data_IF_508235568457
#
_entry.id   IF_508235568457
#
_cell.length_a   1.000
_cell.length_b   1.000
_cell.length_c   1.000
_cell.angle_alpha   90.00
_cell.angle_beta   90.00
_cell.angle_gamma   90.00
#
_symmetry.space_group_name_H-M   'P 1'
#
loop_
_entity.id
_entity.type
_entity.pdbx_description
1 polymer ?
#
# COMPACT_ATOMS: atom_id res chain seq x y z
N UNK A 1 -49.71 28.45 -24.89
CA UNK A 1 -48.95 29.31 -24.74
C UNK A 1 -47.61 29.31 -25.47
N UNK A 2 -47.77 30.38 -26.86
CA UNK A 2 -46.30 30.13 -27.05
C UNK A 2 -45.10 30.34 -26.34
N UNK A 3 -43.98 29.20 -26.36
CA UNK A 3 -43.09 29.74 -24.89
C UNK A 3 -42.11 30.67 -25.99
N UNK A 4 -41.77 31.61 -24.63
CA UNK A 4 -40.93 33.00 -25.36
C UNK A 4 -39.29 32.02 -25.89
N UNK A 5 -38.11 32.33 -26.84
CA UNK A 5 -37.77 31.95 -26.97
C UNK A 5 -36.23 31.70 -26.21
N UNK A 6 -36.12 30.92 -25.67
CA UNK A 6 -34.82 31.02 -24.64
C UNK A 6 -34.21 31.26 -25.05
N UNK A 7 -32.66 32.04 -24.36
CA UNK A 7 -32.11 32.15 -25.27
C UNK A 7 -31.00 31.27 -24.88
N UNK A 8 -29.72 30.72 -26.30
CA UNK A 8 -29.01 30.11 -26.04
C UNK A 8 -28.04 29.59 -24.92
N UNK A 9 -27.49 30.46 -24.35
CA UNK A 9 -26.73 30.65 -22.87
C UNK A 9 -27.46 29.79 -21.51
N UNK A 10 -28.84 30.50 -21.60
CA UNK A 10 -29.58 29.95 -20.34
C UNK A 10 -29.83 28.57 -20.61
N UNK A 11 -30.02 27.78 -21.77
CA UNK A 11 -30.90 26.33 -22.15
C UNK A 11 -29.02 25.58 -22.04
N UNK A 12 -27.98 26.46 -22.29
CA UNK A 12 -26.67 25.98 -22.03
C UNK A 12 -26.58 25.33 -20.41
N UNK A 13 -26.67 26.46 -19.94
CA UNK A 13 -26.42 27.06 -18.23
C UNK A 13 -27.68 25.29 -17.35
N UNK A 14 -29.09 25.68 -17.98
CA UNK A 14 -29.41 24.93 -17.50
C UNK A 14 -29.05 23.20 -17.77
N UNK A 15 -29.01 23.18 -19.03
CA UNK A 15 -28.69 21.66 -19.38
C UNK A 15 -27.11 21.24 -18.60
N UNK A 16 -26.21 22.17 -18.34
CA UNK A 16 -25.04 21.94 -17.38
C UNK A 16 -25.12 21.26 -15.93
N UNK A 17 -26.48 22.25 -15.35
CA UNK A 17 -26.63 22.14 -13.88
C UNK A 17 -27.74 20.75 -14.07
N UNK A 18 -28.53 20.55 -15.29
CA UNK A 18 -29.11 19.58 -14.68
C UNK A 18 -28.24 17.81 -15.12
N UNK A 19 -27.04 17.92 -15.83
CA UNK A 19 -26.10 17.07 -15.85
C UNK A 19 -25.36 16.73 -14.71
N UNK A 20 -24.80 18.01 -14.32
CA UNK A 20 -24.14 18.13 -12.79
C UNK A 20 -24.92 17.42 -11.89
N UNK A 21 -26.29 17.74 -11.76
CA UNK A 21 -27.44 17.31 -10.38
C UNK A 21 -27.74 16.02 -10.53
N UNK A 22 -27.78 15.23 -11.88
CA UNK A 22 -27.93 13.99 -12.24
C UNK A 22 -27.30 12.92 -11.89
N UNK A 23 -25.35 13.50 -12.28
CA UNK A 23 -24.54 12.74 -11.78
C UNK A 23 -24.27 12.93 -10.62
N UNK A 24 -24.35 13.79 -9.69
CA UNK A 24 -24.16 13.75 -8.34
C UNK A 24 -25.23 13.33 -7.37
N UNK A 25 -27.15 12.88 -7.71
CA UNK A 25 -27.56 11.78 -7.48
C UNK A 25 -26.93 10.20 -7.61
N UNK A 26 -26.50 9.79 -9.02
CA UNK A 26 -25.88 8.79 -9.27
C UNK A 26 -24.93 8.12 -8.26
N UNK A 27 -23.73 9.10 -7.77
CA UNK A 27 -22.81 9.48 -7.08
C UNK A 27 -22.70 9.43 -5.69
N UNK A 28 -23.49 10.03 -4.93
CA UNK A 28 -24.58 9.82 -3.70
C UNK A 28 -24.15 8.45 -2.85
N UNK A 29 -24.83 8.06 -3.57
CA UNK A 29 -24.80 6.38 -3.14
C UNK A 29 -23.84 6.14 -2.36
N UNK A 30 -22.36 6.11 -2.72
CA UNK A 30 -21.15 5.31 -2.74
C UNK A 30 -20.07 6.32 -2.43
N UNK A 31 -20.16 7.28 -2.83
CA UNK A 31 -19.19 8.43 -3.29
C UNK A 31 -19.05 9.31 -2.21
N UNK A 32 -18.33 10.24 -1.43
CA UNK A 32 -18.07 11.33 -1.15
C UNK A 32 -17.88 12.53 -2.41
N UNK A 33 -18.34 12.92 -2.50
CA UNK A 33 -18.45 14.13 -3.54
C UNK A 33 -17.64 15.36 -3.06
N UNK A 34 -16.13 15.71 -3.39
CA UNK A 34 -15.63 16.69 -3.47
C UNK A 34 -16.12 17.88 -4.10
N UNK A 35 -16.85 19.00 -3.69
CA UNK A 35 -16.95 20.36 -4.50
C UNK A 35 -16.31 21.04 -4.95
N UNK A 36 -15.70 21.42 -6.00
CA UNK A 36 -14.74 22.61 -6.44
C UNK A 36 -15.49 24.13 -6.33
N UNK A 37 -14.96 24.57 -5.59
CA UNK A 37 -14.73 26.48 -5.54
C UNK A 37 -14.31 26.67 -7.07
N UNK A 38 -15.14 27.62 -8.12
CA UNK A 38 -14.15 27.80 -9.31
C UNK A 38 -14.61 26.99 -10.53
N UNK A 39 -15.18 27.49 -11.38
CA UNK A 39 -14.43 26.99 -12.96
C UNK A 39 -13.50 27.09 -13.39
N UNK A 40 -12.72 26.30 -13.46
CA UNK A 40 -11.40 25.88 -14.61
C UNK A 40 -11.84 24.57 -15.12
N UNK A 41 -11.74 24.96 -16.16
CA UNK A 41 -12.07 24.12 -17.60
C UNK A 41 -11.39 22.49 -17.29
N UNK A 42 -12.49 21.82 -16.70
CA UNK A 42 -12.08 20.31 -16.05
C UNK A 42 -13.21 19.51 -15.51
N UNK A 43 -12.81 18.34 -15.59
CA UNK A 43 -13.78 17.56 -15.01
C UNK A 43 -14.98 18.41 -13.29
N UNK A 44 -15.82 17.65 -13.66
CA UNK A 44 -16.86 18.52 -13.18
C UNK A 44 -17.70 18.11 -11.63
N UNK A 45 -17.17 16.54 -11.43
CA UNK A 45 -17.24 16.19 -9.76
C UNK A 45 -15.57 15.71 -9.39
N UNK A 46 -15.52 15.74 -7.99
CA UNK A 46 -14.51 14.67 -7.97
C UNK A 46 -15.02 13.92 -6.61
N UNK A 47 -14.70 12.53 -6.68
CA UNK A 47 -15.01 11.70 -6.50
C UNK A 47 -14.23 11.12 -5.47
N UNK A 48 -14.39 10.75 -4.18
CA UNK A 48 -13.62 9.76 -3.42
C UNK A 48 -14.62 8.32 -2.70
N UNK A 49 -14.16 7.26 -2.42
CA UNK A 49 -14.62 6.21 -1.91
C UNK A 49 -14.83 6.50 0.05
N UNK A 50 -16.27 5.58 0.14
CA UNK A 50 -16.60 6.04 1.15
C UNK A 50 -15.91 5.00 2.00
N UNK A 51 -14.69 5.26 2.50
CA UNK A 51 -13.46 4.69 3.45
C UNK A 51 -14.44 5.18 4.93
N UNK A 52 -15.15 4.75 5.79
CA UNK A 52 -15.21 5.32 7.46
C UNK A 52 -14.13 5.22 8.19
N UNK A 53 -13.09 4.41 7.91
CA UNK A 53 -11.57 4.55 9.00
C UNK A 53 -10.46 5.02 8.19
N UNK A 54 -10.76 6.13 7.06
CA UNK A 54 -9.58 6.65 6.66
C UNK A 54 -10.26 8.44 5.89
N UNK A 55 -9.24 8.79 6.42
CA UNK A 55 -9.21 10.69 6.39
C UNK A 55 -8.84 10.79 4.91
N UNK A 56 -9.51 11.95 4.55
CA UNK A 56 -8.41 12.83 3.41
C UNK A 56 -6.74 13.19 3.74
N UNK A 57 -6.85 13.43 4.99
CA UNK A 57 -5.74 13.47 6.14
C UNK A 57 -4.79 12.67 6.20
N UNK A 58 -5.60 11.88 5.51
CA UNK A 58 -4.24 10.45 6.74
C UNK A 58 -3.03 9.86 5.51
N UNK A 59 -2.18 9.33 6.10
CA UNK A 59 -0.68 9.26 5.77
C UNK A 59 -0.86 8.48 4.55
N UNK A 60 -1.85 7.70 3.77
CA UNK A 60 -2.23 7.09 2.06
C UNK A 60 -3.53 7.69 1.88
N UNK A 61 -3.58 9.45 1.33
CA UNK A 61 -4.78 9.53 1.01
C UNK A 61 -6.04 9.13 -0.13
N UNK A 62 -7.23 8.69 0.68
CA UNK A 62 -7.62 8.13 -1.12
C UNK A 62 -7.45 8.10 -2.29
N UNK A 63 -7.39 7.51 -2.77
CA UNK A 63 -7.43 7.45 -4.83
C UNK A 63 -8.86 8.55 -4.99
N UNK A 64 -8.65 9.86 -5.78
CA UNK A 64 -9.89 10.37 -6.39
C UNK A 64 -9.92 10.12 -7.72
N UNK A 65 -11.56 10.04 -7.85
CA UNK A 65 -12.09 9.63 -9.38
C UNK A 65 -12.02 11.34 -10.37
N UNK A 66 -12.24 11.34 -11.57
CA UNK A 66 -12.80 12.30 -11.74
C UNK A 66 -13.78 12.26 -12.83
N UNK A 67 -14.77 12.95 -12.48
CA UNK A 67 -16.18 12.62 -13.18
C UNK A 67 -16.46 13.89 -14.11
N UNK A 68 -16.67 13.73 -15.75
CA UNK A 68 -17.13 14.66 -16.25
C UNK A 68 -18.88 14.71 -16.76
N UNK A 69 -19.56 15.66 -16.41
CA UNK A 69 -20.86 15.48 -16.69
C UNK A 69 -20.93 16.60 -18.26
N UNK A 70 -22.14 15.43 -18.27
CA UNK A 70 -22.33 15.96 -20.08
C UNK A 70 -23.94 16.03 -20.29
N UNK A 71 -25.18 16.92 -20.45
CA UNK A 71 -26.52 16.53 -21.31
C UNK A 71 -26.20 16.34 -23.06
N UNK A 72 -26.94 15.84 -23.49
CA UNK A 72 -26.97 16.36 -24.48
C UNK A 72 -28.87 16.09 -24.97
N UNK A 73 -29.09 17.38 -25.52
CA UNK A 73 -30.53 17.67 -25.84
C UNK A 73 -31.04 16.72 -26.70
N UNK A 74 -30.29 16.36 -27.64
CA UNK A 74 -30.56 15.52 -28.76
C UNK A 74 -29.29 14.62 -29.26
N UNK A 75 -29.74 13.83 -30.11
CA UNK A 75 -28.32 13.19 -30.58
C UNK A 75 -27.28 13.64 -31.47
N UNK A 76 -27.57 15.08 -32.33
CA UNK A 76 -26.59 15.52 -33.14
C UNK A 76 -25.61 16.65 -32.01
N UNK A 77 -26.06 16.55 -30.71
CA UNK A 77 -25.24 17.08 -29.45
C UNK A 77 -23.98 16.48 -29.78
N UNK A 78 -22.92 17.41 -30.09
CA UNK A 78 -21.47 16.89 -29.74
C UNK A 78 -20.49 17.55 -28.72
N UNK A 79 -20.01 17.08 -27.70
CA UNK A 79 -19.14 17.55 -26.63
C UNK A 79 -17.57 17.41 -26.57
N UNK A 80 -16.91 17.46 -25.91
CA UNK A 80 -15.72 17.69 -26.11
C UNK A 80 -14.87 17.66 -25.17
N UNK A 81 -13.79 16.85 -24.93
CA UNK A 81 -13.42 16.52 -23.24
C UNK A 81 -11.85 16.47 -23.92
N UNK A 82 -10.93 17.25 -22.73
CA UNK A 82 -9.56 17.63 -23.09
C UNK A 82 -8.90 16.63 -23.11
N UNK A 83 -8.08 15.91 -23.63
CA UNK A 83 -6.94 15.44 -23.81
C UNK A 83 -6.24 14.43 -22.31
N UNK A 84 -6.14 15.67 -21.63
CA UNK A 84 -4.97 15.64 -20.35
C UNK A 84 -5.99 14.85 -19.23
N UNK A 85 -6.98 15.31 -19.49
CA UNK A 85 -8.03 14.38 -18.34
C UNK A 85 -8.33 12.87 -18.29
N UNK A 86 -8.03 12.32 -19.71
CA UNK A 86 -8.10 11.18 -20.32
C UNK A 86 -7.51 10.60 -20.66
N UNK A 87 -5.88 11.12 -21.08
CA UNK A 87 -4.36 10.30 -20.95
C UNK A 87 -3.66 10.72 -19.90
N UNK A 88 -2.88 10.32 -19.51
CA UNK A 88 -1.96 10.53 -18.74
C UNK A 88 -0.78 10.61 -19.77
N UNK A 89 0.62 11.70 -19.07
CA UNK A 89 1.52 12.47 -19.84
C UNK A 89 2.07 10.94 -21.25
N UNK A 90 2.08 9.89 -20.52
CA UNK A 90 2.59 8.57 -21.81
C UNK A 90 1.74 8.05 -22.53
N UNK A 91 0.33 8.96 -22.34
CA UNK A 91 -0.44 8.51 -23.26
C UNK A 91 -1.20 7.68 -22.94
N UNK A 92 -1.38 6.80 -22.28
CA UNK A 92 -2.10 5.70 -21.60
C UNK A 92 -3.76 6.06 -20.91
N UNK A 93 -4.64 5.42 -20.96
CA UNK A 93 -6.00 6.16 -20.31
C UNK A 93 -5.93 6.22 -19.04
N UNK A 94 -6.39 6.99 -18.77
CA UNK A 94 -6.77 7.59 -17.07
C UNK A 94 -7.86 6.50 -16.18
N UNK A 95 -7.21 5.42 -15.33
CA UNK A 95 -8.58 4.52 -14.94
C UNK A 95 -9.75 5.20 -14.18
N UNK A 96 -8.76 6.26 -13.56
CA UNK A 96 -9.73 7.02 -12.80
C UNK A 96 -10.93 8.19 -13.62
N UNK A 97 -10.92 8.34 -14.54
CA UNK A 97 -11.28 9.37 -15.18
C UNK A 97 -12.64 8.56 -16.10
N UNK A 98 -13.70 9.28 -15.56
CA UNK A 98 -15.39 8.77 -16.12
C UNK A 98 -15.78 9.92 -16.70
N UNK A 99 -16.82 9.62 -18.04
CA UNK A 99 -17.68 10.70 -18.76
C UNK A 99 -18.92 9.88 -18.25
N UNK A 100 -19.87 11.08 -17.52
CA UNK A 100 -21.53 10.75 -17.42
C UNK A 100 -22.40 11.32 -18.24
N UNK A 101 -22.90 10.92 -19.17
CA UNK A 101 -23.93 11.97 -20.78
C UNK A 101 -25.33 11.40 -19.65
N UNK A 102 -25.88 12.41 -19.96
CA UNK A 102 -27.42 12.27 -19.99
C UNK A 102 -28.25 12.83 -21.24
N UNK A 103 -29.21 12.67 -21.19
CA UNK A 103 -30.18 12.45 -22.17
C UNK A 103 -31.51 12.79 -21.86
N UNK A 104 -32.51 13.33 -22.60
CA UNK A 104 -34.06 13.14 -22.09
C UNK A 104 -34.53 13.98 -20.77
N UNK A 105 -35.46 14.24 -20.99
CA UNK A 105 -36.10 14.94 -19.42
C UNK A 105 -37.43 13.95 -18.63
N UNK A 106 -37.45 14.34 -17.71
CA UNK A 106 -38.58 13.55 -16.40
C UNK A 106 -38.34 12.13 -17.03
N UNK A 107 -39.41 11.56 -17.31
CA UNK A 107 -39.30 10.03 -16.99
C UNK A 107 -38.92 10.06 -18.37
N UNK A 108 -38.17 10.27 -19.38
CA UNK A 108 -37.48 10.00 -20.13
C UNK A 108 -35.63 9.99 -20.17
N UNK A 109 -35.42 10.73 -19.17
CA UNK A 109 -33.73 10.68 -18.66
C UNK A 109 -33.29 9.22 -18.73
N UNK A 110 -32.23 9.56 -19.26
CA UNK A 110 -31.34 8.72 -19.66
C UNK A 110 -30.12 8.71 -19.43
N UNK A 111 -28.90 7.60 -18.82
CA UNK A 111 -27.46 8.30 -18.22
C UNK A 111 -27.08 7.07 -19.02
N UNK A 112 -25.67 7.48 -19.70
CA UNK A 112 -24.75 7.11 -20.15
C UNK A 112 -23.25 7.28 -19.23
N UNK A 113 -22.52 5.75 -18.73
CA UNK A 113 -20.69 5.96 -18.52
C UNK A 113 -20.13 5.77 -19.86
N UNK A 114 -18.82 6.20 -19.57
CA UNK A 114 -17.54 6.16 -20.72
C UNK A 114 -16.35 6.23 -19.76
N UNK A 115 -15.49 5.35 -19.85
CA UNK A 115 -14.55 5.28 -19.15
C UNK A 115 -13.25 5.72 -19.98
N UNK A 116 -12.03 6.83 -19.18
CA UNK A 116 -11.06 7.30 -20.17
C UNK A 116 -10.67 6.12 -21.55
N UNK A 117 -10.65 4.99 -21.20
CA UNK A 117 -10.33 3.40 -21.88
C UNK A 117 -10.88 3.50 -23.52
N UNK A 118 -12.91 3.24 -22.98
CA UNK A 118 -13.44 3.84 -23.70
C UNK A 118 -13.58 4.75 -24.77
N UNK A 119 -13.27 6.08 -24.18
CA UNK A 119 -13.12 7.40 -25.15
C UNK A 119 -11.68 7.46 -25.94
N UNK A 120 -10.45 6.70 -25.18
CA UNK A 120 -9.30 6.52 -26.26
C UNK A 120 -9.30 5.59 -27.42
N UNK A 121 -10.35 4.22 -27.44
CA UNK A 121 -10.34 3.25 -28.57
C UNK A 121 -11.38 3.99 -29.56
N UNK A 122 -12.53 4.57 -29.02
CA UNK A 122 -13.92 4.67 -29.88
C UNK A 122 -13.99 5.93 -30.45
N UNK A 123 -13.19 7.35 -30.11
CA UNK A 123 -13.27 8.87 -30.52
C UNK A 123 -11.68 9.50 -30.55
N UNK A 124 -12.10 10.18 -31.83
CA UNK A 124 -11.38 10.65 -32.37
C UNK A 124 -11.02 12.09 -31.85
N UNK A 125 -9.56 12.69 -31.45
CA UNK A 125 -8.77 13.52 -31.00
C UNK A 125 -8.95 14.47 -32.43
N UNK A 126 -9.36 15.72 -32.08
CA UNK A 126 -9.00 17.56 -32.89
C UNK A 126 -7.71 17.59 -33.23
N UNK A 127 -7.67 17.88 -34.52
CA UNK A 127 -6.04 18.41 -34.84
C UNK A 127 -6.15 19.63 -34.01
N UNK A 128 -4.50 19.68 -34.35
CA UNK A 128 -4.09 21.40 -33.90
C UNK A 128 -4.76 22.32 -34.48
N UNK A 129 -5.50 22.52 -35.72
CA UNK A 129 -6.40 23.36 -36.69
C UNK A 129 -7.66 23.80 -36.37
N UNK A 130 -8.05 22.45 -35.27
CA UNK A 130 -9.97 22.79 -35.14
C UNK A 130 -9.79 23.94 -34.23
N UNK A 131 -11.16 24.03 -34.37
CA UNK A 131 -11.30 25.33 -33.11
C UNK A 131 -11.17 25.10 -31.31
N UNK A 132 -11.05 23.55 -31.08
CA UNK A 132 -10.99 23.03 -30.01
C UNK A 132 -9.88 21.75 -30.11
N UNK A 133 -8.44 22.26 -30.27
CA UNK A 133 -7.45 21.36 -30.15
C UNK A 133 -7.29 20.87 -28.93
N UNK A 134 -6.86 19.48 -29.17
CA UNK A 134 -6.46 18.60 -27.93
C UNK A 134 -7.74 17.99 -27.15
N UNK A 135 -9.02 18.36 -28.01
CA UNK A 135 -10.13 17.31 -27.26
C UNK A 135 -10.50 16.45 -27.94
N UNK A 136 -11.21 14.94 -27.28
CA UNK A 136 -12.07 14.09 -27.80
C UNK A 136 -13.30 14.61 -28.07
N UNK A 137 -13.89 14.66 -29.64
CA UNK A 137 -14.94 14.75 -29.92
C UNK A 137 -16.11 13.59 -29.20
N UNK A 138 -16.89 13.47 -28.77
CA UNK A 138 -17.99 12.77 -28.88
C UNK A 138 -19.08 13.09 -28.81
N UNK A 139 -19.97 12.58 -30.13
CA UNK A 139 -20.87 12.66 -30.51
C UNK A 139 -22.06 12.30 -30.14
N UNK A 140 -23.44 12.75 -30.00
CA UNK A 140 -23.96 12.14 -29.42
C UNK A 140 -24.72 10.86 -30.19
N UNK A 141 -24.82 10.88 -31.43
CA UNK A 141 -25.33 9.45 -32.25
C UNK A 141 -24.50 8.21 -32.00
N UNK A 142 -22.84 8.56 -31.08
CA UNK A 142 -22.02 7.82 -30.76
C UNK A 142 -22.04 6.86 -29.51
N UNK A 143 -22.14 8.11 -28.37
CA UNK A 143 -22.63 8.11 -27.22
C UNK A 143 -23.69 7.56 -26.86
N UNK A 144 -24.71 8.21 -27.30
CA UNK A 144 -26.65 7.49 -26.89
C UNK A 144 -26.64 6.03 -27.41
N UNK A 145 -25.86 5.61 -27.44
CA UNK A 145 -26.08 4.11 -27.30
C UNK A 145 -26.46 2.91 -26.21
N UNK A 146 -26.83 1.53 -26.23
CA UNK A 146 -27.53 1.02 -25.00
C UNK A 146 -25.86 0.04 -24.76
N UNK A 147 -25.12 0.15 -25.59
CA UNK A 147 -23.25 -0.11 -24.81
C UNK A 147 -23.13 0.83 -23.48
N UNK A 148 -22.95 2.26 -23.68
CA UNK A 148 -22.69 3.30 -22.34
C UNK A 148 -23.66 3.21 -21.68
N UNK A 149 -25.29 2.79 -21.94
CA UNK A 149 -26.16 3.21 -21.38
C UNK A 149 -26.26 2.75 -19.46
N UNK A 150 -26.41 3.31 -18.90
CA UNK A 150 -26.47 2.81 -17.42
C UNK A 150 -28.04 2.44 -17.06
N UNK A 151 -27.83 0.77 -17.33
CA UNK A 151 -29.43 0.11 -17.25
C UNK A 151 -29.53 -0.35 -15.84
N UNK A 152 -28.50 -0.49 -14.69
CA UNK A 152 -28.15 -0.93 -13.10
C UNK A 152 -26.95 -0.08 -12.91
N UNK A 153 -27.20 0.87 -11.90
CA UNK A 153 -26.55 1.83 -11.48
C UNK A 153 -25.85 1.30 -10.42
N UNK A 154 -25.91 0.16 -9.99
CA UNK A 154 -25.24 -0.99 -8.88
C UNK A 154 -23.71 -1.33 -9.71
N UNK A 155 -23.91 -1.91 -10.83
CA UNK A 155 -22.90 -2.40 -11.55
C UNK A 155 -22.12 -1.03 -12.33
N UNK A 156 -22.87 -0.31 -12.47
CA UNK A 156 -21.60 1.26 -12.50
C UNK A 156 -20.90 1.92 -11.52
N UNK A 157 -21.75 1.85 -10.36
CA UNK A 157 -20.42 2.11 -9.02
C UNK A 157 -19.63 1.06 -8.97
N UNK A 158 -19.76 0.09 -9.13
CA UNK A 158 -18.96 -1.10 -8.59
C UNK A 158 -17.34 -0.99 -10.06
N UNK A 159 -18.08 -0.36 -10.97
CA UNK A 159 -16.77 -0.48 -12.10
C UNK A 159 -15.92 0.91 -11.53
N UNK A 160 -16.80 1.65 -11.36
CA UNK A 160 -16.17 2.84 -10.55
C UNK A 160 -14.95 2.87 -9.67
N UNK A 161 -15.68 2.20 -8.68
CA UNK A 161 -15.10 1.82 -7.18
C UNK A 161 -13.92 0.91 -7.24
N UNK A 162 -14.27 -0.44 -8.01
CA UNK A 162 -12.46 -0.89 -8.64
C UNK A 162 -11.72 -0.19 -9.55
N UNK A 163 -12.22 0.75 -10.32
CA UNK A 163 -11.03 1.76 -10.61
C UNK A 163 -10.78 2.34 -9.73
N UNK A 164 -11.05 3.28 -8.90
CA UNK A 164 -10.53 3.77 -7.88
C UNK A 164 -9.79 3.01 -7.05
N UNK A 165 -10.13 1.56 -6.82
CA UNK A 165 -9.33 0.77 -5.57
C UNK A 165 -7.68 0.63 -6.36
N UNK A 166 -8.22 0.30 -8.12
CA UNK A 166 -6.74 -0.42 -8.67
C UNK A 166 -5.59 0.69 -9.22
N UNK A 167 -6.24 2.01 -9.30
CA UNK A 167 -5.75 3.40 -9.83
C UNK A 167 -4.31 3.67 -9.24
N UNK A 168 -3.14 3.62 -9.64
CA UNK A 168 -1.84 3.85 -9.54
C UNK A 168 -1.97 4.93 -8.48
N UNK A 169 -1.57 4.85 -7.40
CA UNK A 169 -1.40 5.85 -6.39
C UNK A 169 -0.17 7.70 -6.88
N UNK A 170 0.40 6.77 -7.52
CA UNK A 170 1.37 8.02 -7.19
C UNK A 170 0.98 8.59 -8.96
N UNK A 171 0.40 8.20 -9.67
CA UNK A 171 -0.08 8.65 -10.94
C UNK A 171 -1.32 9.53 -10.77
N UNK A 172 -2.03 9.21 -9.51
CA UNK A 172 -3.91 9.31 -9.50
C UNK A 172 -3.27 10.83 -9.08
N UNK A 173 -2.36 10.97 -7.36
CA UNK A 173 -2.00 11.85 -6.60
C UNK A 173 -1.30 13.57 -7.60
N UNK A 174 -0.33 12.64 -8.40
CA UNK A 174 0.10 13.97 -9.22
C UNK A 174 -1.15 14.49 -10.16
N UNK A 175 -1.94 13.71 -11.05
CA UNK A 175 -2.82 14.12 -11.21
C UNK A 175 -4.06 15.09 -10.48
N UNK A 176 -3.94 14.58 -9.01
CA UNK A 176 -5.04 15.18 -8.55
C UNK A 176 -4.35 16.43 -7.98
N UNK A 177 -3.24 16.67 -7.58
CA UNK A 177 -2.42 17.69 -7.66
C UNK A 177 -2.38 18.81 -8.92
N UNK A 178 -2.37 18.45 -10.13
CA UNK A 178 -2.57 19.08 -11.18
C UNK A 178 -4.32 19.94 -11.46
N UNK A 179 -5.13 18.83 -11.66
CA UNK A 179 -6.72 19.07 -11.36
C UNK A 179 -7.35 19.57 -10.59
N UNK A 180 -6.93 19.43 -9.19
CA UNK A 180 -7.77 20.85 -8.14
C UNK A 180 -7.18 21.82 -8.45
N UNK A 181 -7.67 22.94 -8.24
CA UNK A 181 -7.22 24.14 -7.37
C UNK A 181 -5.87 23.88 -6.44
N UNK A 182 -4.38 23.58 -6.87
CA UNK A 182 -3.54 24.37 -6.01
C UNK A 182 -4.57 25.63 -5.13
N UNK A 183 -5.00 25.52 -4.21
CA UNK A 183 -5.40 26.20 -2.85
C UNK A 183 -3.64 26.99 -3.66
N UNK A 184 -3.71 28.20 -3.79
CA UNK A 184 -2.67 29.05 -4.37
C UNK A 184 -1.87 28.60 -2.52
N UNK A 185 -0.91 27.78 -2.79
CA UNK A 185 0.16 27.97 -1.29
C UNK A 185 0.74 29.04 -2.02
N UNK A 186 0.35 30.88 -2.26
CA UNK A 186 0.66 31.71 -1.51
C UNK A 186 0.82 31.26 -0.33
N UNK A 187 2.49 30.69 -0.02
CA UNK A 187 2.93 30.66 1.36
C UNK A 187 2.18 31.87 1.90
N UNK A 188 1.90 32.23 3.20
CA UNK A 188 1.04 32.75 3.79
C UNK A 188 1.84 33.83 3.78
N UNK A 189 1.81 35.35 3.39
CA UNK A 189 2.64 36.50 3.12
C UNK A 189 3.16 36.39 4.61
N UNK A 190 4.36 36.55 4.49
CA UNK A 190 5.56 36.80 6.14
C UNK A 190 4.65 37.94 6.68
N UNK A 191 5.27 38.16 7.72
CA UNK A 191 4.25 39.21 8.99
C UNK A 191 4.77 40.47 8.30
N UNK A 192 3.65 41.57 8.03
CA UNK A 192 3.83 43.12 7.61
C UNK A 192 5.55 43.96 8.03
N UNK A 193 5.53 43.40 9.13
CA UNK A 193 6.58 44.10 9.85
C UNK A 193 7.66 43.56 9.07
N UNK A 194 8.24 42.39 8.61
CA UNK A 194 9.20 42.25 8.03
C UNK A 194 9.27 41.96 6.71
N UNK A 195 8.52 42.78 6.16
CA UNK A 195 8.45 43.35 4.66
C UNK A 195 8.64 44.75 4.83
N UNK A 196 9.19 45.74 6.15
CA UNK A 196 9.61 46.71 6.27
C UNK A 196 10.99 46.99 5.78
N UNK A 197 11.29 47.57 4.99
CA UNK A 197 12.85 47.96 4.19
C UNK A 197 13.81 48.31 5.67
N UNK A 198 13.39 48.14 6.65
CA UNK A 198 14.73 48.10 8.16
C UNK A 198 15.66 47.38 7.50
N UNK A 199 17.32 48.21 7.68
CA UNK A 199 18.09 47.34 7.50
C UNK A 199 18.82 46.64 8.22
N UNK A 200 19.01 45.60 8.57
CA UNK A 200 19.06 44.60 9.71
C UNK A 200 20.55 44.13 9.74
N UNK A 201 21.53 44.83 8.15
CA UNK A 201 23.14 44.37 8.29
C UNK A 201 22.75 42.94 8.03
N UNK A 202 22.31 42.11 7.85
CA UNK A 202 22.26 40.60 7.51
C UNK A 202 22.00 40.20 6.08
N UNK A 203 20.16 40.02 6.07
CA UNK A 203 19.82 39.73 4.81
C UNK A 203 18.52 40.28 4.74
N UNK A 204 18.23 40.30 3.08
CA UNK A 204 16.77 40.42 2.57
C UNK A 204 15.71 39.65 3.45
N UNK A 205 15.51 39.81 4.24
CA UNK A 205 14.38 39.00 5.40
C UNK A 205 13.15 38.39 4.26
N UNK A 206 12.91 38.81 3.42
CA UNK A 206 11.27 38.25 2.81
C UNK A 206 12.21 37.26 1.96
N UNK A 207 13.14 37.33 1.47
CA UNK A 207 13.84 36.79 0.56
C UNK A 207 14.47 35.61 0.92
N UNK A 208 14.73 35.23 2.02
CA UNK A 208 15.82 34.30 2.87
C UNK A 208 14.64 33.34 3.28
N UNK A 209 13.22 33.88 3.83
CA UNK A 209 12.39 33.40 4.56
C UNK A 209 11.76 32.53 3.57
N UNK A 210 11.43 33.06 2.61
CA UNK A 210 10.99 31.89 1.39
C UNK A 210 11.91 31.18 0.75
N UNK A 211 13.09 31.13 0.74
CA UNK A 211 14.34 30.10 0.61
C UNK A 211 14.04 28.84 1.76
N UNK A 212 13.89 29.75 3.42
CA UNK A 212 13.44 28.62 4.10
C UNK A 212 12.40 27.66 4.08
N UNK A 213 11.56 28.14 3.32
CA UNK A 213 10.18 27.78 2.86
C UNK A 213 10.21 26.52 1.62
N UNK A 214 10.70 26.86 0.65
CA UNK A 214 11.55 26.24 -0.53
C UNK A 214 12.08 24.88 -0.03
N UNK A 215 13.13 25.01 0.94
CA UNK A 215 13.92 23.91 1.55
C UNK A 215 13.11 23.26 2.48
N UNK A 216 12.50 24.06 3.11
CA UNK A 216 11.16 22.89 4.06
C UNK A 216 10.45 21.95 3.50
N UNK A 217 10.07 22.61 1.98
CA UNK A 217 8.93 21.87 1.20
C UNK A 217 9.85 20.49 0.40
N UNK A 218 11.10 20.95 0.08
CA UNK A 218 12.08 20.16 -0.54
C UNK A 218 12.85 18.68 0.70
N UNK A 219 12.66 19.22 1.31
CA UNK A 219 12.90 18.37 2.68
C UNK A 219 11.99 17.43 3.47
N UNK A 220 10.58 18.07 2.91
CA UNK A 220 9.76 16.95 3.24
C UNK A 220 9.19 15.87 2.16
N UNK A 221 9.41 16.89 0.82
CA UNK A 221 9.62 15.39 -0.48
C UNK A 221 10.43 14.31 0.15
N UNK A 222 11.57 15.16 0.56
CA UNK A 222 13.01 13.98 0.77
C UNK A 222 12.44 12.58 1.65
N UNK A 223 11.96 13.02 2.78
CA UNK A 223 11.08 12.57 4.06
C UNK A 223 10.22 12.09 3.57
N UNK A 224 9.57 12.03 2.54
CA UNK A 224 8.18 11.40 2.35
C UNK A 224 8.75 10.06 1.42
N UNK A 225 9.78 10.28 0.68
CA UNK A 225 10.50 8.96 0.10
C UNK A 225 11.25 8.10 0.93
N UNK A 226 11.74 8.85 2.47
CA UNK A 226 11.88 7.61 2.90
C UNK A 226 11.25 6.48 3.54
N UNK A 227 10.18 7.60 3.86
CA UNK A 227 8.34 7.06 4.83
C UNK A 227 7.85 5.82 3.52
N UNK A 228 8.82 5.93 2.37
CA UNK A 228 7.74 4.82 1.11
C UNK A 228 8.56 3.74 1.27
N UNK A 229 9.72 3.91 1.94
CA UNK A 229 10.84 2.32 1.54
C UNK A 229 10.42 2.06 2.79
N UNK A 230 10.36 2.82 4.06
CA UNK A 230 10.00 1.89 5.08
C UNK A 230 8.92 1.55 4.90
N UNK A 231 7.78 1.85 4.27
CA UNK A 231 6.30 0.87 4.15
C UNK A 231 6.48 -0.55 3.36
N UNK A 232 7.25 -0.13 2.14
CA UNK A 232 7.32 -1.08 1.50
C UNK A 232 8.28 -2.25 2.14
N UNK A 233 9.26 -2.04 3.25
CA UNK A 233 9.54 -3.07 4.05
C UNK A 233 8.77 -3.54 5.13
N UNK A 234 7.67 -3.11 5.42
CA UNK A 234 6.57 -3.48 6.08
C UNK A 234 5.78 -4.22 5.60
N UNK A 235 5.45 -3.82 4.26
CA UNK A 235 4.59 -4.81 3.60
C UNK A 235 4.64 -5.42 2.84
N UNK A 236 6.10 -5.88 2.22
CA UNK A 236 6.30 -7.10 1.44
C UNK A 236 6.06 -8.00 2.45
N UNK A 237 5.98 -9.63 2.54
CA UNK A 237 6.50 -11.23 2.40
C UNK A 237 7.19 -12.01 2.44
N UNK A 238 8.13 -11.03 1.80
CA UNK A 238 9.20 -11.57 0.79
C UNK A 238 10.51 -11.32 2.30
N UNK A 239 11.05 -11.68 2.95
CA UNK A 239 12.21 -11.53 3.75
C UNK A 239 13.68 -11.22 3.09
N UNK A 240 13.99 -11.38 1.94
CA UNK A 240 14.84 -10.90 1.28
C UNK A 240 15.26 -9.69 0.50
N UNK A 241 14.16 -9.93 0.29
CA UNK A 241 13.19 -8.66 -0.51
C UNK A 241 13.05 -7.18 0.46
N UNK A 242 12.85 -7.56 1.47
CA UNK A 242 12.62 -6.81 2.86
C UNK A 242 14.43 -6.13 3.54
N UNK A 243 15.15 -7.11 3.35
CA UNK A 243 16.46 -6.69 3.69
C UNK A 243 17.10 -5.76 2.44
N UNK A 244 16.98 -6.28 1.09
CA UNK A 244 17.08 -5.52 -0.32
C UNK A 244 16.91 -3.96 -0.01
N UNK A 245 15.64 -3.87 0.24
CA UNK A 245 15.11 -2.59 0.77
C UNK A 245 15.57 -1.84 1.95
N UNK A 246 15.53 -2.48 2.70
CA UNK A 246 16.26 -1.89 4.29
C UNK A 246 18.32 -1.39 3.67
N UNK A 247 18.80 -2.35 2.85
CA UNK A 247 20.08 -1.76 2.01
C UNK A 247 20.01 -0.61 1.65
N UNK A 248 19.03 -0.32 0.67
CA UNK A 248 18.59 0.13 0.01
C UNK A 248 18.25 2.04 0.43
N UNK A 249 17.20 1.65 1.34
CA UNK A 249 17.07 2.73 2.50
C UNK A 249 18.16 3.70 3.00
N UNK A 250 18.89 2.65 3.62
CA UNK A 250 20.62 2.62 4.35
C UNK A 250 21.45 3.56 3.22
N UNK A 251 21.37 3.18 2.24
CA UNK A 251 22.44 3.89 1.13
C UNK A 251 21.71 4.97 0.94
N UNK A 252 20.83 5.50 0.66
CA UNK A 252 20.20 6.59 0.33
C UNK A 252 19.93 7.59 0.94
N UNK A 253 18.97 6.95 2.23
CA UNK A 253 18.96 7.99 3.82
C UNK A 253 19.60 7.98 4.82
N UNK A 254 20.67 6.70 5.15
CA UNK A 254 21.56 6.86 6.47
C UNK A 254 22.27 7.78 7.11
N UNK A 255 22.47 8.91 5.65
CA UNK A 255 22.94 10.23 6.47
C UNK A 255 22.16 11.25 6.62
N UNK A 256 21.07 10.85 6.76
CA UNK A 256 19.80 12.44 6.62
C UNK A 256 18.89 11.83 7.79
N UNK A 257 18.76 10.59 7.79
CA UNK A 257 17.82 10.06 8.97
C UNK A 257 18.38 8.91 10.00
N UNK A 258 18.51 8.95 11.09
CA UNK A 258 18.83 8.36 12.21
C UNK A 258 17.60 6.84 12.11
N UNK A 259 18.01 5.67 11.44
CA UNK A 259 17.58 4.18 11.01
C UNK A 259 18.12 3.62 12.67
N UNK A 260 16.92 2.76 12.62
CA UNK A 260 17.41 1.69 13.95
C UNK A 260 18.45 0.81 13.37
N UNK A 261 19.51 0.15 14.20
CA UNK A 261 20.54 -0.61 13.69
C UNK A 261 19.48 -1.73 13.83
N UNK A 262 18.48 -2.26 14.09
CA UNK A 262 17.65 -3.53 14.33
C UNK A 262 17.10 -3.63 12.73
N UNK A 263 16.83 -2.79 12.30
CA UNK A 263 16.73 -2.94 10.53
C UNK A 263 17.64 -3.08 9.76
N UNK A 264 18.42 -3.61 10.18
CA UNK A 264 19.87 -4.18 9.29
C UNK A 264 20.60 -5.26 10.08
N UNK A 265 19.69 -6.03 10.62
CA UNK A 265 20.26 -7.45 11.63
C UNK A 265 20.66 -8.30 10.32
N UNK A 266 22.47 -8.26 9.93
CA UNK A 266 22.98 -9.30 9.56
C UNK A 266 22.94 -10.64 9.20
N UNK A 267 21.97 -11.01 10.81
CA UNK A 267 21.95 -12.27 11.26
C UNK A 267 20.81 -13.07 10.78
N UNK A 268 19.93 -11.90 10.76
CA UNK A 268 18.59 -12.17 10.04
C UNK A 268 18.77 -12.57 8.67
N UNK A 269 19.59 -12.06 7.98
CA UNK A 269 20.22 -12.64 6.33
C UNK A 269 20.48 -13.74 6.31
N UNK A 270 21.51 -14.07 7.52
CA UNK A 270 22.36 -15.74 7.34
C UNK A 270 21.45 -16.13 7.07
N UNK A 271 20.34 -16.28 8.52
CA UNK A 271 19.22 -16.80 8.70
C UNK A 271 18.61 -17.30 7.67
N UNK A 272 17.96 -16.72 6.52
CA UNK A 272 17.07 -16.37 5.44
C UNK A 272 17.92 -16.75 5.01
N UNK A 273 18.60 -16.84 4.32
CA UNK A 273 19.61 -17.33 2.48
C UNK A 273 19.85 -19.10 3.44
N UNK A 274 20.15 -19.01 4.61
CA UNK A 274 20.47 -20.54 4.94
C UNK A 274 19.27 -21.04 5.38
N UNK A 275 18.13 -20.61 5.40
CA UNK A 275 16.81 -21.39 5.69
C UNK A 275 16.89 -21.49 3.94
N UNK A 276 16.14 -20.89 3.13
CA UNK A 276 16.40 -21.27 1.66
C UNK A 276 16.76 -21.90 1.06
N UNK A 277 18.15 -21.85 0.91
CA UNK A 277 19.00 -23.02 0.53
C UNK A 277 18.93 -24.30 1.30
N UNK A 278 18.62 -24.48 2.36
CA UNK A 278 18.33 -25.82 3.11
C UNK A 278 17.36 -26.38 2.34
N UNK A 279 16.06 -25.40 2.28
CA UNK A 279 14.65 -25.85 1.72
C UNK A 279 14.86 -26.00 0.30
N UNK A 280 15.49 -25.42 -0.19
CA UNK A 280 15.67 -25.77 -1.85
C UNK A 280 16.73 -27.51 -1.89
N UNK A 281 17.33 -27.34 -0.66
CA UNK A 281 18.37 -28.66 -0.98
C UNK A 281 17.01 -29.98 -1.03
N UNK A 282 16.15 -29.91 0.52
CA UNK A 282 15.51 -30.46 0.89
C UNK A 282 14.52 -31.14 0.01
N UNK A 283 14.00 -30.00 -1.30
CA UNK A 283 12.85 -29.85 -2.09
C UNK A 283 13.42 -30.75 -3.34
N UNK A 284 14.57 -30.54 -3.93
CA UNK A 284 15.13 -30.95 -4.83
C UNK A 284 15.80 -32.42 -4.88
N UNK A 285 15.80 -32.77 -3.26
CA UNK A 285 15.93 -33.95 -3.00
C UNK A 285 14.72 -34.48 -2.64
N UNK A 286 13.28 -34.38 -2.71
CA UNK A 286 12.28 -34.90 -2.30
C UNK A 286 11.98 -35.09 -0.88
N UNK A 287 12.66 -34.55 -0.05
CA UNK A 287 12.76 -35.09 1.74
C UNK A 287 12.01 -34.02 2.23
N UNK A 288 11.75 -32.86 1.39
CA UNK A 288 10.78 -31.79 2.23
C UNK A 288 9.43 -32.58 3.85
N UNK A 289 8.96 -33.50 2.80
CA UNK A 289 8.07 -34.29 3.91
C UNK A 289 8.12 -35.38 5.11
N UNK A 290 9.59 -36.12 4.27
CA UNK A 290 10.02 -36.49 5.60
C UNK A 290 10.82 -35.83 6.57
N UNK A 291 11.12 -34.63 6.44
CA UNK A 291 11.95 -33.71 7.33
C UNK A 291 10.89 -33.29 8.17
N UNK A 292 9.84 -32.28 7.60
CA UNK A 292 8.45 -32.42 8.41
C UNK A 292 7.68 -33.62 9.37
N UNK A 293 8.26 -34.65 8.77
CA UNK A 293 7.23 -35.56 9.65
C UNK A 293 8.62 -36.37 10.78
N UNK A 294 9.74 -36.11 10.19
CA UNK A 294 10.63 -36.38 11.62
C UNK A 294 10.91 -34.81 12.58
N UNK A 295 10.40 -33.63 11.90
CA UNK A 295 10.42 -32.62 13.24
C UNK A 295 9.42 -32.87 14.03
N UNK A 296 8.28 -33.29 13.35
CA UNK A 296 6.70 -33.59 14.34
C UNK A 296 7.29 -34.64 15.37
N UNK A 297 7.64 -35.75 14.79
CA UNK A 297 7.87 -36.73 15.57
C UNK A 297 8.79 -36.67 17.15
N UNK A 298 9.68 -35.70 16.35
CA UNK A 298 10.28 -35.23 17.76
C UNK A 298 10.01 -33.94 18.62
N UNK A 299 8.95 -33.19 17.98
CA UNK A 299 8.24 -32.52 18.94
C UNK A 299 7.10 -33.54 19.92
N UNK A 300 6.57 -34.60 19.33
CA UNK A 300 5.32 -35.24 20.08
C UNK A 300 6.19 -36.06 21.03
N UNK A 301 7.63 -36.62 20.57
CA UNK A 301 7.93 -37.13 21.67
C UNK A 301 8.27 -36.37 22.92
N UNK A 302 9.17 -35.04 22.93
CA UNK A 302 9.13 -34.35 23.64
C UNK A 302 8.04 -33.74 24.63
N UNK A 303 6.99 -33.72 23.87
CA UNK A 303 5.56 -33.09 24.90
C UNK A 303 4.95 -34.86 25.61
N UNK A 304 5.33 -35.84 24.85
CA UNK A 304 4.69 -36.59 25.56
C UNK A 304 5.62 -37.15 26.98
N UNK A 305 6.89 -36.98 26.85
CA UNK A 305 7.67 -37.32 28.01
C UNK A 305 7.99 -36.27 28.92
N UNK A 306 7.70 -34.72 28.97
CA UNK A 306 7.83 -33.83 29.41
C UNK A 306 6.54 -33.71 30.18
N UNK A 307 5.72 -33.45 29.70
CA UNK A 307 4.64 -33.04 30.07
C UNK A 307 3.77 -33.89 31.22
N UNK A 308 3.99 -35.44 31.59
CA UNK A 308 3.75 -35.48 32.80
C UNK A 308 4.37 -35.47 33.44
N UNK A 309 6.09 -35.04 33.94
CA UNK A 309 6.58 -34.35 34.41
C UNK A 309 6.80 -33.36 35.22
N UNK A 310 5.85 -32.35 34.33
CA UNK A 310 6.02 -31.25 35.19
C UNK A 310 4.94 -30.88 36.26
N UNK A 311 5.51 -29.83 37.06
CA UNK A 311 6.89 -29.27 37.01
C UNK A 311 7.61 -29.90 37.39
N UNK A 312 9.18 -29.78 36.43
CA UNK A 312 10.46 -30.14 36.87
C UNK A 312 11.32 -29.34 38.08
N UNK A 313 12.08 -30.35 38.52
CA UNK A 313 12.84 -29.52 39.17
C UNK A 313 14.08 -28.82 38.52
N UNK A 314 14.75 -27.42 38.56
CA UNK A 314 15.86 -26.75 37.87
C UNK A 314 16.73 -27.21 37.73
N UNK A 315 17.56 -28.23 37.94
CA UNK A 315 18.55 -29.49 37.93
C UNK A 315 18.38 -30.07 36.87
N UNK A 316 17.41 -30.27 36.44
CA UNK A 316 16.81 -31.16 35.34
C UNK A 316 16.58 -30.90 33.69
N UNK A 317 17.42 -31.67 32.94
CA UNK A 317 17.70 -31.47 31.73
C UNK A 317 17.00 -32.45 31.44
N UNK A 318 16.14 -32.52 30.58
CA UNK A 318 15.71 -33.75 29.27
C UNK A 318 16.48 -34.03 27.88
N UNK A 319 16.85 -35.48 28.19
CA UNK A 319 18.21 -35.67 27.07
C UNK A 319 17.24 -36.18 25.52
N UNK A 320 17.23 -35.95 24.68
CA UNK A 320 16.85 -36.88 23.57
C UNK A 320 17.42 -37.28 22.76
N UNK A 321 18.07 -38.46 21.99
CA UNK A 321 19.09 -38.59 20.68
C UNK A 321 17.88 -39.34 19.96
N UNK A 322 18.00 -39.18 18.45
CA UNK A 322 17.36 -39.34 18.02
C UNK A 322 17.84 -40.08 16.83
N UNK A 323 17.36 -41.17 16.09
CA UNK A 323 18.71 -41.82 14.94
C UNK A 323 17.81 -42.09 13.76
N UNK A 324 18.39 -41.96 12.81
CA UNK A 324 17.18 -41.84 11.73
C UNK A 324 18.11 -42.20 10.38
N UNK A 325 17.08 -42.69 9.17
CA UNK A 325 18.09 -43.49 8.13
C UNK A 325 18.48 -41.53 7.19
N UNK A 326 19.92 -41.60 7.10
CA UNK A 326 19.73 -40.44 6.36
C UNK A 326 19.37 -40.28 5.14
N UNK A 327 19.96 -40.87 4.38
CA UNK A 327 19.32 -40.90 2.55
C UNK A 327 17.53 -40.93 2.85
N UNK A 328 16.75 -41.43 3.26
CA UNK A 328 15.45 -41.10 3.48
C UNK A 328 14.74 -40.38 5.00
N UNK A 329 15.08 -39.68 5.65
CA UNK A 329 14.61 -39.10 6.84
C UNK A 329 13.97 -40.27 7.63
N UNK A 330 13.83 -41.88 7.47
CA UNK A 330 12.59 -42.39 7.83
C UNK A 330 13.48 -43.74 9.07
N UNK A 331 12.75 -44.53 9.59
CA UNK A 331 13.11 -45.45 10.71
C UNK A 331 13.61 -44.72 11.56
N UNK A 332 13.05 -43.41 12.29
CA UNK A 332 13.50 -42.63 13.23
C UNK A 332 13.08 -43.39 14.55
N UNK A 333 13.91 -43.13 15.33
CA UNK A 333 13.96 -44.10 16.82
C UNK A 333 14.49 -43.07 17.56
N UNK A 334 13.34 -43.00 18.88
CA UNK A 334 13.90 -41.84 20.09
C UNK A 334 14.49 -42.05 21.18
N UNK A 335 15.19 -42.00 21.93
CA UNK A 335 15.68 -42.40 22.91
C UNK A 335 15.89 -40.91 23.67
N UNK A 336 14.94 -41.34 24.86
CA UNK A 336 15.24 -40.32 25.79
C UNK A 336 15.46 -40.06 27.55
N UNK A 337 15.57 -39.42 28.06
CA UNK A 337 16.33 -39.81 29.54
C UNK A 337 16.14 -38.49 30.32
N UNK A 338 16.07 -37.90 31.53
CA UNK A 338 16.34 -36.88 32.66
C UNK A 338 17.95 -37.08 32.85
N UNK A 339 18.25 -36.62 32.84
CA UNK A 339 20.00 -36.44 33.58
C UNK A 339 20.26 -35.22 34.45
N UNK A 340 21.24 -35.19 35.39
CA UNK A 340 21.50 -33.60 35.99
C UNK A 340 22.76 -33.30 35.20
N UNK A 341 22.30 -31.84 34.67
CA UNK A 341 23.41 -31.01 34.32
C UNK A 341 25.11 -31.30 33.90
N UNK A 342 25.74 -31.62 35.67
CA UNK A 342 26.93 -31.98 36.17
C UNK A 342 26.96 -33.62 35.27
N UNK A 343 26.46 -34.85 34.72
CA UNK A 343 26.80 -35.75 33.61
C UNK A 343 26.83 -35.17 32.57
N UNK A 344 26.47 -34.27 31.59
CA UNK A 344 26.34 -33.38 30.24
C UNK A 344 27.94 -32.82 30.57
N UNK A 345 27.95 -31.79 31.51
CA UNK A 345 29.02 -30.93 31.47
C UNK A 345 30.11 -31.35 32.31
N UNK A 346 30.94 -32.05 33.19
CA UNK A 346 31.42 -32.88 33.99
C UNK A 346 32.55 -31.98 34.37
N UNK A 347 33.07 -30.82 33.76
CA UNK A 347 33.71 -30.00 34.26
C UNK A 347 33.15 -28.51 34.42
N UNK A 348 32.92 -28.35 36.19
CA UNK A 348 32.50 -27.55 36.11
C UNK A 348 33.18 -26.35 35.71
N UNK A 349 31.85 -25.44 34.68
CA UNK A 349 32.86 -24.46 33.87
C UNK A 349 32.40 -23.26 35.07
N UNK A 350 33.68 -23.20 35.32
CA UNK A 350 33.68 -22.11 36.31
C UNK A 350 33.58 -20.61 35.20
N UNK A 351 31.94 -20.24 35.45
CA UNK A 351 31.58 -18.85 35.07
C UNK A 351 31.75 -18.45 33.67
N UNK A 352 32.17 -19.29 33.01
CA UNK A 352 32.18 -18.85 31.53
C UNK A 352 31.89 -19.06 30.59
N UNK A 353 30.96 -20.10 30.85
CA UNK A 353 29.36 -20.77 29.55
C UNK A 353 28.44 -20.60 30.32
N UNK A 354 28.47 -20.49 31.40
CA UNK A 354 27.59 -20.50 32.26
C UNK A 354 27.23 -19.36 32.99
N UNK A 355 27.22 -17.68 32.24
CA UNK A 355 26.72 -16.55 33.25
C UNK A 355 25.99 -16.64 33.60
N UNK A 356 26.59 -16.06 35.24
CA UNK A 356 25.85 -16.11 36.78
C UNK A 356 24.11 -15.78 36.64
N UNK A 357 23.69 -16.73 37.25
CA UNK A 357 21.95 -16.74 37.69
C UNK A 357 21.26 -16.32 36.59
N UNK A 358 21.93 -15.39 35.82
CA UNK A 358 21.08 -15.03 34.15
C UNK A 358 21.37 -15.50 33.46
N UNK A 359 22.43 -15.97 32.85
CA UNK A 359 22.70 -16.59 31.38
C UNK A 359 23.27 -18.11 31.50
N UNK A 360 22.51 -18.81 31.31
CA UNK A 360 22.91 -20.20 30.82
C UNK A 360 22.82 -20.13 29.35
N UNK A 361 23.48 -20.55 28.36
CA UNK A 361 22.89 -20.43 26.50
C UNK A 361 21.73 -21.61 26.59
N UNK A 362 21.23 -20.95 25.53
CA UNK A 362 19.86 -21.51 24.95
C UNK A 362 19.16 -22.62 25.77
N UNK A 363 17.97 -22.85 26.46
CA UNK A 363 17.20 -23.71 27.20
C UNK A 363 17.23 -24.64 26.42
N UNK A 364 17.81 -25.42 24.71
CA UNK A 364 17.22 -26.26 24.04
C UNK A 364 19.20 -25.92 23.54
N UNK A 365 19.38 -27.18 23.24
CA UNK A 365 20.64 -27.19 22.14
C UNK A 365 20.84 -28.72 21.71
N UNK A 366 22.05 -28.48 20.94
CA UNK A 366 22.45 -29.86 20.43
C UNK A 366 24.23 -30.46 20.86
N UNK A 367 24.22 -31.00 21.35
CA UNK A 367 25.25 -32.04 22.33
C UNK A 367 25.90 -32.58 21.13
N UNK A 368 25.31 -33.06 20.01
CA UNK A 368 26.55 -34.22 19.74
C UNK A 368 25.09 -34.48 18.32
N UNK A 369 25.95 -34.08 16.88
CA UNK A 369 25.55 -34.62 15.79
C UNK A 369 26.02 -35.26 14.57
N UNK A 370 25.83 -36.43 14.45
CA UNK A 370 26.45 -37.46 13.66
C UNK A 370 25.87 -37.86 12.44
N UNK A 371 26.29 -38.96 11.38
CA UNK A 371 25.43 -38.99 10.50
C UNK A 371 24.68 -39.94 11.06
N UNK A 372 23.13 -40.12 11.06
CA UNK A 372 22.21 -40.48 11.29
C UNK A 372 21.87 -40.17 13.03
N UNK A 373 22.13 -39.42 13.09
CA UNK A 373 22.11 -39.62 14.45
C UNK A 373 22.04 -37.78 15.31
N UNK A 374 21.00 -37.71 15.85
CA UNK A 374 21.28 -35.77 16.65
C UNK A 374 20.97 -36.21 18.07
N UNK A 375 21.68 -35.95 19.01
CA UNK A 375 21.75 -35.74 20.50
C UNK A 375 21.61 -34.57 20.80
N UNK A 376 20.26 -34.24 21.18
CA UNK A 376 19.94 -32.73 21.97
C UNK A 376 19.61 -32.63 23.14
N UNK A 377 18.88 -31.73 23.65
CA UNK A 377 19.01 -31.39 25.31
C UNK A 377 17.89 -30.19 25.27
N UNK A 378 17.17 -30.10 26.72
CA UNK A 378 15.96 -28.89 26.87
C UNK A 378 16.20 -29.33 28.28
N UNK A 379 16.35 -28.11 28.81
CA UNK A 379 15.80 -27.51 30.17
C UNK A 379 14.93 -26.99 30.98
N UNK A 380 13.85 -27.63 30.91
CA UNK A 380 12.15 -27.27 30.79
C UNK A 380 11.79 -26.41 32.45
N UNK A 381 12.58 -27.36 33.31
CA UNK A 381 12.14 -26.90 34.84
C UNK A 381 13.08 -25.42 35.09
N UNK A 382 13.39 -24.59 34.05
CA UNK A 382 13.61 -23.19 34.31
C UNK A 382 12.37 -21.86 33.86
N UNK A 383 11.67 -22.88 33.31
CA UNK A 383 10.24 -21.98 32.60
C UNK A 383 9.09 -22.01 33.85
N UNK A 384 9.32 -23.49 34.74
CA UNK A 384 8.20 -23.01 35.42
C UNK A 384 7.17 -22.29 36.22
N UNK A 385 6.77 -21.32 35.78
CA UNK A 385 5.96 -19.84 36.51
C UNK A 385 6.60 -19.12 37.54
N UNK A 386 6.81 -17.88 37.20
CA UNK A 386 6.84 -16.81 38.04
C UNK A 386 5.64 -16.30 38.20
N UNK A 387 4.70 -16.86 38.80
CA UNK A 387 3.05 -16.04 39.26
C UNK A 387 3.79 -14.73 39.90
N UNK A 388 2.97 -13.78 39.09
CA UNK A 388 3.20 -12.39 39.80
C UNK A 388 3.08 -12.37 41.42
N UNK A 389 4.33 -11.68 42.34
CA UNK A 389 3.28 -11.77 43.56
C UNK A 389 2.43 -10.50 43.70
#
# INVERSE_FOLDING_TARGET
MKSEPRPLWLIRQEHGTLAEARTRAILLDRFWILERSADIDGADLIIQRRLTHRSLLDRTPPRVGFIQAKFYADPTTTHYVHSEYVRSPEGRPRSEFFVICHSGIEDRAQSFLLSAEEICERFKLTSSEHSKPGRFVLPGRAVLTHRFQILDRGTVLDRIERALHDADFDTNRAFAAWALPTVKNEAPPILAMYEEKIDNRWADIPTEFERIRERAKDASYQLEDAYRQLCDIQETRDPERAVELAKQLKREWGKHIDLPEDLFDDGLLAAVDLHKKRYEQLDAAGLLGAHAALRRSVTERIISDIAPQMPMARDMVYLLTTRYDRQAFVNVVHESQFVKPGSLWPVPVEDEIFGGLREMPNPVGVLDAKDGMVRAYLAPGRYSYQVPA
#
